data_IF_676624057113
#
_entry.id   IF_676624057113
#
_cell.length_a   1.000
_cell.length_b   1.000
_cell.length_c   1.000
_cell.angle_alpha   90.00
_cell.angle_beta   90.00
_cell.angle_gamma   90.00
#
_symmetry.space_group_name_H-M   'P 1'
#
loop_
_entity.id
_entity.type
_entity.pdbx_description
1 polymer ?
#
# COMPACT_ATOMS: atom_id res chain seq x y z
N UNK A 1 14.67 11.59 -16.73
CA UNK A 1 13.92 10.97 -15.72
C UNK A 1 14.69 9.32 -15.85
N UNK A 2 15.41 9.02 -14.71
CA UNK A 2 16.08 7.77 -15.14
C UNK A 2 15.42 6.89 -14.77
N UNK A 3 15.40 6.09 -15.66
CA UNK A 3 14.41 4.25 -16.01
C UNK A 3 15.25 3.32 -15.25
N UNK A 4 14.94 2.78 -14.37
CA UNK A 4 14.79 1.33 -13.95
C UNK A 4 14.15 0.66 -14.82
N UNK A 5 14.67 -0.86 -15.05
CA UNK A 5 14.32 -2.04 -15.43
C UNK A 5 12.86 -2.65 -14.43
N UNK A 6 13.97 -2.39 -13.07
CA UNK A 6 13.37 -3.18 -12.08
C UNK A 6 12.30 -2.26 -10.85
N UNK A 7 11.18 -2.65 -10.31
CA UNK A 7 11.69 -1.67 -8.54
C UNK A 7 11.01 -3.18 -7.69
N UNK A 8 11.81 -2.30 -6.52
CA UNK A 8 11.43 -3.34 -5.24
C UNK A 8 10.76 -2.65 -4.10
N UNK A 9 9.37 -3.20 -4.44
CA UNK A 9 8.56 -2.55 -3.93
C UNK A 9 8.74 -3.15 -2.24
N UNK A 10 9.07 -2.57 -1.54
CA UNK A 10 9.60 -3.11 0.23
C UNK A 10 8.21 -2.75 0.75
N UNK A 11 7.23 -3.52 1.63
CA UNK A 11 6.61 -2.59 2.94
C UNK A 11 7.50 -1.73 3.79
N UNK A 12 6.65 -0.43 4.09
CA UNK A 12 7.21 -0.09 5.07
C UNK A 12 6.06 0.02 6.29
N UNK A 13 5.11 -0.50 6.14
CA UNK A 13 4.44 -0.85 7.20
C UNK A 13 4.97 -1.12 8.67
N UNK A 14 4.07 -0.71 10.08
CA UNK A 14 4.68 -0.07 11.21
C UNK A 14 5.45 -1.88 11.85
N UNK A 15 4.41 -3.03 11.35
CA UNK A 15 4.37 -4.47 11.22
C UNK A 15 5.32 -5.04 10.36
N UNK A 16 6.40 -4.61 9.49
CA UNK A 16 7.43 -4.69 8.62
C UNK A 16 8.15 -4.23 9.14
N UNK A 17 8.32 -2.77 9.54
CA UNK A 17 9.35 -2.40 10.07
C UNK A 17 9.52 -3.20 11.24
N UNK A 18 8.22 -3.28 12.38
CA UNK A 18 9.12 -3.80 13.33
C UNK A 18 9.27 -5.45 13.35
N UNK A 19 9.37 -6.02 12.01
CA UNK A 19 9.95 -7.36 11.99
C UNK A 19 11.34 -6.93 10.97
N UNK A 20 12.00 -5.81 10.95
CA UNK A 20 13.31 -5.44 10.12
C UNK A 20 13.06 -5.30 8.66
N UNK A 21 11.82 -4.58 8.12
CA UNK A 21 12.42 -4.35 7.10
C UNK A 21 13.70 -3.40 6.58
N UNK A 22 13.14 -2.30 7.40
CA UNK A 22 14.69 -1.42 7.42
C UNK A 22 16.39 -1.71 6.91
N UNK A 23 16.58 -2.88 7.92
CA UNK A 23 17.79 -3.61 7.76
C UNK A 23 17.83 -4.53 6.27
N UNK A 24 16.66 -4.59 6.30
CA UNK A 24 16.36 -5.54 4.47
C UNK A 24 16.53 -4.86 3.53
N UNK A 25 15.92 -3.67 3.33
CA UNK A 25 15.81 -1.97 3.06
C UNK A 25 17.82 -1.52 2.44
N UNK A 26 18.32 -1.11 3.47
CA UNK A 26 19.54 -0.81 3.77
C UNK A 26 20.38 -1.80 3.26
N UNK A 27 20.45 -3.29 3.27
CA UNK A 27 20.92 -4.61 2.66
C UNK A 27 20.77 -4.75 1.31
N UNK A 28 19.82 -4.58 1.14
CA UNK A 28 19.60 -4.44 -0.37
C UNK A 28 20.23 -3.30 -1.11
N UNK A 29 19.81 -2.00 -0.43
CA UNK A 29 20.93 -1.01 -1.34
C UNK A 29 22.48 -0.95 -1.53
N UNK A 30 22.66 -1.85 -0.42
CA UNK A 30 24.13 -1.86 -0.15
C UNK A 30 24.49 -3.35 -1.30
N UNK A 31 24.33 -4.30 -0.92
CA UNK A 31 24.47 -5.67 -2.37
C UNK A 31 24.18 -5.16 -3.82
N UNK A 32 22.70 -4.52 -3.90
CA UNK A 32 22.87 -3.80 -5.45
C UNK A 32 23.95 -3.06 -5.63
N UNK A 33 24.41 -1.96 -5.30
CA UNK A 33 25.35 -1.01 -4.81
C UNK A 33 26.72 -1.52 -5.42
N UNK A 34 27.69 -2.77 -4.76
CA UNK A 34 28.56 -3.90 -4.62
C UNK A 34 28.33 -4.46 -6.49
N UNK A 35 27.31 -5.06 -6.62
CA UNK A 35 26.47 -5.90 -7.41
C UNK A 35 26.71 -4.89 -9.24
N UNK A 36 26.34 -3.48 -8.84
CA UNK A 36 26.46 -2.41 -9.82
C UNK A 36 25.04 -2.20 -10.38
N UNK A 37 24.32 -2.99 -9.55
CA UNK A 37 22.86 -3.30 -10.34
C UNK A 37 22.05 -1.68 -9.76
N UNK A 38 22.46 -0.84 -8.66
CA UNK A 38 21.53 0.71 -8.16
C UNK A 38 21.59 1.32 -8.97
N UNK A 39 22.16 1.14 -10.77
CA UNK A 39 21.62 2.31 -11.89
C UNK A 39 20.54 2.02 -12.87
N UNK A 40 19.74 -0.06 -12.14
CA UNK A 40 18.92 -0.57 -12.95
C UNK A 40 17.99 -0.98 -12.24
N UNK A 41 17.58 -0.82 -11.55
CA UNK A 41 17.28 -1.24 -10.17
C UNK A 41 16.76 -0.53 -9.10
N UNK A 42 15.35 -0.08 -8.68
CA UNK A 42 15.32 0.70 -7.44
C UNK A 42 14.52 0.29 -6.58
N UNK A 43 15.03 -0.14 -5.38
CA UNK A 43 14.53 -0.21 -4.24
C UNK A 43 13.50 0.97 -3.70
N UNK A 44 12.34 0.82 -3.55
CA UNK A 44 10.96 1.75 -3.42
C UNK A 44 10.38 0.69 -1.88
N UNK A 45 10.33 2.26 -0.48
CA UNK A 45 9.84 2.00 0.40
C UNK A 45 7.93 2.48 0.31
N UNK A 46 7.16 1.20 0.36
CA UNK A 46 5.88 1.93 -0.13
C UNK A 46 4.93 1.61 1.55
N UNK A 47 3.83 1.94 1.28
CA UNK A 47 3.07 1.98 2.91
C UNK A 47 2.57 0.03 2.93
N UNK A 48 2.09 -0.06 3.86
CA UNK A 48 1.19 -1.21 4.21
C UNK A 48 1.07 -2.26 2.63
N UNK A 49 1.76 -3.25 2.50
CA UNK A 49 1.07 -3.95 1.65
C UNK A 49 -0.28 -5.29 2.02
N UNK A 50 -0.40 -5.39 3.72
CA UNK A 50 -1.53 -5.77 4.42
C UNK A 50 -1.34 -7.52 4.64
N UNK A 51 -0.75 -8.04 4.32
CA UNK A 51 0.32 -9.14 4.42
C UNK A 51 0.94 -9.92 5.68
N UNK A 52 1.02 -8.97 6.99
CA UNK A 52 1.58 -8.64 7.78
C UNK A 52 1.98 -9.99 8.57
N UNK A 53 1.67 -11.23 7.87
CA UNK A 53 2.00 -12.59 9.15
C UNK A 53 2.89 -13.30 8.19
N UNK A 54 3.28 -12.31 7.10
CA UNK A 54 4.26 -12.60 6.23
C UNK A 54 5.49 -12.09 6.13
N UNK A 55 5.12 -10.36 6.78
CA UNK A 55 6.45 -10.20 7.14
C UNK A 55 8.25 -10.17 7.23
N UNK A 56 9.19 -9.53 6.85
CA UNK A 56 9.16 -8.34 5.75
C UNK A 56 8.41 -8.89 4.46
N UNK A 57 7.39 -8.52 3.67
CA UNK A 57 7.33 -8.65 2.14
C UNK A 57 7.83 -7.41 1.37
N UNK A 58 8.11 -8.20 0.08
CA UNK A 58 8.59 -7.54 -1.03
C UNK A 58 7.98 -7.84 -2.51
N UNK A 59 7.64 -6.72 -3.09
CA UNK A 59 7.20 -7.25 -4.74
C UNK A 59 7.94 -6.48 -5.72
N UNK A 60 8.18 -7.75 -6.53
CA UNK A 60 9.15 -6.95 -7.56
C UNK A 60 8.57 -7.12 -9.14
N UNK A 61 8.51 -5.92 -9.60
CA UNK A 61 7.86 -5.10 -10.93
C UNK A 61 8.92 -5.10 -11.60
N UNK A 62 8.60 -5.19 -12.83
CA UNK A 62 7.13 -5.99 -13.16
C UNK A 62 7.11 -6.90 -13.50
N UNK A 63 7.59 -8.14 -12.68
CA UNK A 63 6.83 -9.88 -12.68
C UNK A 63 5.99 -9.95 -11.75
N UNK A 64 5.75 -9.00 -11.10
CA UNK A 64 4.63 -9.28 -9.64
C UNK A 64 5.07 -10.44 -8.79
N UNK A 65 6.44 -10.69 -8.40
CA UNK A 65 6.68 -11.49 -7.80
C UNK A 65 6.49 -10.78 -6.05
N UNK A 66 6.44 -11.58 -5.53
CA UNK A 66 5.63 -11.31 -3.89
C UNK A 66 7.11 -12.40 -3.22
N UNK A 67 8.06 -11.72 -2.38
CA UNK A 67 8.53 -12.34 -1.35
C UNK A 67 8.05 -12.06 -0.30
N UNK A 68 8.67 -12.97 0.75
CA UNK A 68 7.61 -13.18 1.92
C UNK A 68 9.08 -13.30 3.44
N UNK A 69 9.09 -13.01 4.66
CA UNK A 69 9.95 -13.10 5.77
C UNK A 69 10.88 -12.97 5.42
N UNK A 70 11.27 -11.84 4.26
CA UNK A 70 12.70 -11.38 4.03
C UNK A 70 13.36 -11.63 5.75
N UNK A 71 14.72 -11.92 4.89
CA UNK A 71 16.09 -11.55 6.59
C UNK A 71 16.94 -10.65 5.76
N UNK A 72 17.95 -9.45 6.15
CA UNK A 72 19.51 -9.49 6.08
C UNK A 72 20.19 -10.60 5.23
N UNK A 73 20.12 -11.89 5.73
CA UNK A 73 21.00 -12.84 5.12
C UNK A 73 20.63 -13.30 4.13
N UNK A 74 19.23 -13.43 3.72
CA UNK A 74 19.02 -13.68 1.98
C UNK A 74 19.06 -12.65 1.00
N UNK A 75 19.19 -11.96 1.26
CA UNK A 75 19.56 -10.61 0.18
C UNK A 75 20.72 -11.18 -0.59
N UNK A 76 22.07 -11.45 -0.08
CA UNK A 76 23.15 -11.83 -1.08
C UNK A 76 22.63 -12.86 -2.10
N UNK A 77 21.71 -13.86 -2.08
CA UNK A 77 21.64 -15.07 -2.12
C UNK A 77 20.36 -14.34 -3.33
N UNK A 78 19.41 -13.45 -3.25
CA UNK A 78 18.52 -12.79 -3.55
C UNK A 78 18.87 -12.41 -4.60
N UNK A 79 19.45 -11.13 -4.22
CA UNK A 79 20.59 -10.32 -5.37
C UNK A 79 21.18 -11.27 -6.19
N UNK A 80 21.68 -12.31 -6.14
CA UNK A 80 22.43 -12.73 -7.27
C UNK A 80 21.65 -13.78 -7.88
N UNK A 81 20.78 -14.58 -7.52
CA UNK A 81 20.13 -15.56 -8.11
C UNK A 81 19.17 -14.81 -9.01
N UNK A 82 18.16 -13.67 -8.40
CA UNK A 82 17.54 -13.05 -9.16
C UNK A 82 17.30 -11.55 -9.94
N UNK A 83 18.26 -10.97 -9.64
CA UNK A 83 18.49 -9.79 -10.36
C UNK A 83 19.73 -9.90 -11.27
N UNK A 84 21.15 -10.52 -10.43
CA UNK A 84 21.95 -10.70 -11.41
C UNK A 84 21.56 -11.95 -12.68
N UNK A 85 21.60 -12.88 -11.94
CA UNK A 85 21.16 -14.10 -13.27
C UNK A 85 19.70 -14.54 -13.58
N UNK A 86 18.83 -13.73 -13.14
CA UNK A 86 17.95 -13.95 -13.57
C UNK A 86 17.14 -14.99 -13.14
N UNK A 87 16.83 -15.73 -11.70
CA UNK A 87 16.43 -17.09 -11.38
C UNK A 87 15.61 -16.52 -10.26
N UNK A 88 14.41 -16.31 -9.76
CA UNK A 88 13.56 -15.81 -8.85
C UNK A 88 14.20 -16.83 -7.81
N UNK A 89 14.09 -16.99 -6.20
CA UNK A 89 14.20 -17.63 -5.10
C UNK A 89 12.82 -18.25 -4.25
N UNK A 90 12.98 -19.18 -5.20
CA UNK A 90 12.06 -20.31 -4.92
C UNK A 90 11.55 -20.52 -3.18
N UNK A 91 12.30 -20.34 -2.24
CA UNK A 91 12.11 -20.56 -0.95
C UNK A 91 11.69 -19.59 -0.36
N UNK A 92 11.72 -18.48 -1.14
CA UNK A 92 11.26 -16.68 -0.40
C UNK A 92 9.59 -16.75 -1.15
N UNK A 93 9.48 -17.50 -1.61
CA UNK A 93 7.71 -17.58 -2.10
C UNK A 93 7.51 -17.52 -1.02
N UNK A 94 5.40 -17.41 -1.58
CA UNK A 94 4.68 -17.66 -0.79
C UNK A 94 4.40 -19.14 -0.63
N UNK A 95 4.18 -19.73 0.46
CA UNK A 95 4.26 -21.23 0.18
C UNK A 95 2.49 -21.38 0.74
N UNK A 96 1.73 -21.89 0.56
CA UNK A 96 -0.09 -21.99 0.36
C UNK A 96 0.15 -23.45 2.16
N UNK A 97 -0.35 -22.93 3.16
CA UNK A 97 -0.29 -23.86 4.39
C UNK A 97 -1.33 -25.06 4.19
N UNK A 98 -2.59 -25.30 2.91
CA UNK A 98 -2.78 -26.22 2.54
C UNK A 98 -2.53 -27.22 1.79
N UNK A 99 -2.15 -26.80 0.51
CA UNK A 99 -1.74 -27.25 -0.51
C UNK A 99 -0.66 -27.92 -0.47
N UNK A 100 0.54 -27.49 0.24
CA UNK A 100 2.08 -26.69 -0.09
C UNK A 100 2.53 -26.32 -1.23
N UNK A 101 1.99 -26.02 -1.94
CA UNK A 101 2.24 -25.17 -3.71
C UNK A 101 2.94 -24.08 -3.09
N UNK A 102 3.75 -23.47 -4.02
CA UNK A 102 4.93 -22.62 -4.21
C UNK A 102 3.68 -21.26 -4.92
N UNK A 103 3.70 -20.00 -4.82
CA UNK A 103 3.00 -19.36 -5.06
C UNK A 103 3.75 -18.06 -5.76
N UNK A 104 4.65 -17.48 -6.17
CA UNK A 104 5.41 -16.22 -7.12
C UNK A 104 4.54 -15.21 -7.13
N UNK A 105 3.45 -15.37 -7.48
CA UNK A 105 2.56 -13.77 -8.21
C UNK A 105 1.79 -13.49 -6.96
N UNK A 106 1.96 -12.12 -6.69
CA UNK A 106 0.92 -11.32 -5.70
C UNK A 106 -0.46 -12.05 -6.17
N UNK A 107 -0.90 -11.70 -7.22
CA UNK A 107 -2.54 -12.06 -7.87
C UNK A 107 -2.94 -13.62 -7.25
N UNK A 108 -2.14 -14.45 -7.31
CA UNK A 108 -2.44 -15.46 -7.34
C UNK A 108 -2.60 -16.22 -5.81
N UNK A 109 -2.04 -15.31 -4.91
CA UNK A 109 -2.01 -16.08 -3.30
C UNK A 109 -2.89 -15.91 -2.78
N UNK A 110 -4.29 -16.58 -2.55
CA UNK A 110 -5.53 -16.69 -1.95
C UNK A 110 -5.87 -15.47 -0.94
N UNK A 111 -4.79 -14.76 -0.27
CA UNK A 111 -4.44 -14.19 0.96
C UNK A 111 -5.35 -12.52 -0.35
N UNK A 112 -4.57 -12.46 -1.04
CA UNK A 112 -5.00 -10.96 -2.17
C UNK A 112 -6.18 -11.25 -3.18
N UNK A 113 -6.33 -12.28 -3.79
CA UNK A 113 -6.78 -12.69 -5.12
C UNK A 113 -8.63 -12.31 -4.25
N UNK A 114 -8.65 -12.53 -3.17
CA UNK A 114 -10.31 -12.56 -3.20
C UNK A 114 -10.34 -11.64 -2.47
N UNK A 115 -9.36 -10.32 -2.36
CA UNK A 115 -9.66 -8.81 -2.07
C UNK A 115 -10.46 -8.11 -2.84
N UNK A 116 -11.12 -7.25 -2.41
CA UNK A 116 -11.97 -6.08 -3.50
C UNK A 116 -11.28 -4.79 -2.81
N UNK A 117 -10.07 -4.20 -3.21
CA UNK A 117 -9.52 -2.86 -2.30
C UNK A 117 -10.16 -2.06 -3.31
N UNK A 118 -10.34 -0.97 -2.95
CA UNK A 118 -11.38 0.12 -3.08
C UNK A 118 -10.67 1.41 -2.77
N UNK A 119 -10.83 1.31 -1.51
CA UNK A 119 -9.61 2.65 -0.64
C UNK A 119 -8.22 2.53 -0.54
N UNK A 120 -8.18 0.77 -0.09
CA UNK A 120 -6.68 0.41 -0.07
C UNK A 120 -5.76 0.28 -1.27
N UNK A 121 -6.77 0.52 -2.50
CA UNK A 121 -5.78 0.03 -3.60
C UNK A 121 -4.76 -0.03 -4.54
N UNK A 122 -4.29 1.46 -3.70
CA UNK A 122 -3.01 1.66 -4.14
C UNK A 122 -1.61 1.48 -2.75
N UNK A 123 -2.18 1.01 -2.13
CA UNK A 123 -1.24 0.37 -0.60
C UNK A 123 -0.18 -0.83 -1.38
N UNK A 124 0.62 -0.73 -1.15
CA UNK A 124 2.15 -1.53 -1.18
C UNK A 124 2.38 -1.07 -2.89
N UNK A 125 2.28 -0.16 -3.64
CA UNK A 125 2.18 -0.24 -5.15
C UNK A 125 2.82 1.08 -5.26
N UNK A 126 2.83 1.80 -4.46
CA UNK A 126 3.73 3.67 -4.61
C UNK A 126 4.26 4.05 -3.25
N UNK A 127 5.45 4.92 -3.60
CA UNK A 127 6.06 5.42 -3.04
C UNK A 127 5.27 6.66 -1.42
N UNK A 128 4.83 6.73 -0.48
CA UNK A 128 3.99 7.63 0.01
C UNK A 128 4.30 8.96 0.20
N UNK A 129 5.56 8.95 -0.17
CA UNK A 129 5.94 10.25 0.20
C UNK A 129 6.16 10.86 -0.88
N UNK A 130 5.85 10.49 -2.18
CA UNK A 130 5.86 10.82 -3.88
C UNK A 130 4.66 11.57 -4.49
N UNK A 131 4.09 12.51 -4.27
CA UNK A 131 2.61 12.96 -4.50
C UNK A 131 2.43 12.52 -6.33
N UNK A 132 3.42 12.38 -7.12
CA UNK A 132 3.13 12.32 -8.24
C UNK A 132 3.19 11.30 -8.75
N UNK A 133 3.43 10.11 -7.54
CA UNK A 133 3.18 8.79 -7.89
C UNK A 133 1.34 8.48 -7.52
N UNK A 134 1.10 9.45 -6.58
CA UNK A 134 -0.39 9.71 -6.36
C UNK A 134 -1.14 9.64 -7.27
N UNK A 135 -1.14 10.95 -7.97
CA UNK A 135 -1.22 11.26 -9.32
C UNK A 135 -1.28 10.77 -10.05
N UNK A 136 -0.39 10.45 -10.19
CA UNK A 136 -0.25 9.34 -11.76
C UNK A 136 -1.32 8.11 -11.69
N UNK A 137 -2.18 7.72 -10.29
CA UNK A 137 -3.29 6.72 -10.28
C UNK A 137 -4.44 7.15 -9.47
N UNK A 138 -4.79 8.31 -10.32
CA UNK A 138 -5.96 9.16 -10.14
C UNK A 138 -6.12 10.01 -8.63
N UNK A 139 -5.18 9.90 -8.11
CA UNK A 139 -5.52 10.79 -7.21
C UNK A 139 -5.11 12.25 -6.90
N UNK A 140 -6.21 12.83 -6.24
CA UNK A 140 -6.70 14.10 -6.08
C UNK A 140 -7.79 14.37 -7.49
N UNK A 141 -8.24 13.07 -7.99
CA UNK A 141 -9.40 13.55 -9.44
C UNK A 141 -10.23 13.84 -8.79
N UNK A 142 -10.91 13.20 -8.01
CA UNK A 142 -12.17 13.37 -6.86
C UNK A 142 -12.50 14.60 -6.38
N UNK A 143 -10.61 15.41 -5.88
CA UNK A 143 -11.19 16.53 -5.26
C UNK A 143 -11.34 17.80 -6.54
N UNK A 144 -10.50 17.34 -7.49
CA UNK A 144 -10.46 18.33 -8.44
C UNK A 144 -11.89 18.39 -8.94
N UNK A 145 -12.62 17.35 -9.21
CA UNK A 145 -14.32 17.44 -9.54
C UNK A 145 -14.64 18.28 -8.64
N UNK A 146 -14.84 17.74 -7.07
CA UNK A 146 -15.66 19.01 -6.16
C UNK A 146 -15.01 20.16 -6.24
N UNK A 147 -14.42 20.61 -6.11
CA UNK A 147 -13.36 21.69 -6.01
C UNK A 147 -13.83 22.62 -7.36
N UNK A 148 -13.94 22.10 -8.59
CA UNK A 148 -13.70 22.83 -9.72
C UNK A 148 -14.89 22.62 -10.40
N UNK A 149 -16.05 21.80 -10.28
CA UNK A 149 -17.02 21.57 -11.30
C UNK A 149 -18.44 21.37 -10.49
N UNK A 150 -18.59 21.04 -8.89
CA UNK A 150 -19.84 20.95 -7.95
C UNK A 150 -20.15 22.02 -7.22
N UNK A 151 -20.84 21.98 -7.02
CA UNK A 151 -21.23 22.98 -5.72
C UNK A 151 -21.42 22.02 -4.47
N UNK A 152 -21.12 22.83 -3.33
CA UNK A 152 -21.32 22.18 -1.95
C UNK A 152 -22.53 21.06 -1.86
N UNK A 153 -24.02 21.60 -2.21
CA UNK A 153 -25.27 20.64 -2.30
C UNK A 153 -25.02 19.33 -3.36
N UNK A 154 -24.38 19.48 -4.16
CA UNK A 154 -24.40 18.48 -5.45
C UNK A 154 -22.87 17.41 -4.53
N UNK A 155 -21.95 17.93 -3.69
CA UNK A 155 -21.28 17.19 -3.43
C UNK A 155 -21.88 16.10 -2.01
N UNK A 156 -22.80 16.78 -1.62
CA UNK A 156 -23.71 16.42 -0.14
C UNK A 156 -24.63 15.23 -1.18
N UNK A 157 -25.18 15.56 -2.18
CA UNK A 157 -26.04 15.01 -2.81
C UNK A 157 -25.55 13.57 -3.16
N UNK A 158 -24.38 14.01 -3.77
CA UNK A 158 -23.24 12.43 -4.21
C UNK A 158 -23.15 12.01 -3.56
N UNK A 159 -22.70 12.19 -2.30
CA UNK A 159 -22.07 11.44 -0.74
C UNK A 159 -23.52 10.51 -0.42
N UNK A 160 -24.82 11.47 -0.69
CA UNK A 160 -25.81 10.62 0.20
C UNK A 160 -26.31 9.24 -0.92
N UNK A 161 -26.33 9.33 -2.13
CA UNK A 161 -26.32 8.32 -2.75
C UNK A 161 -25.29 7.20 -3.14
N UNK A 162 -24.25 7.66 -2.89
CA UNK A 162 -23.46 6.77 -2.37
C UNK A 162 -23.56 5.32 -1.45
N UNK A 163 -24.48 6.22 -0.12
CA UNK A 163 -25.00 5.22 0.85
C UNK A 163 -24.28 4.95 1.89
N UNK A 164 -22.59 5.78 1.79
CA UNK A 164 -21.17 5.75 2.46
C UNK A 164 -21.78 5.87 4.40
N UNK A 165 -21.79 5.26 4.76
CA UNK A 165 -21.55 4.68 6.68
C UNK A 165 -20.04 4.97 7.39
N UNK A 166 -20.46 5.89 8.34
CA UNK A 166 -19.28 5.96 9.33
C UNK A 166 -18.54 4.89 9.19
N UNK A 167 -16.90 4.87 8.98
CA UNK A 167 -16.33 3.63 9.68
C UNK A 167 -15.78 3.08 11.04
N UNK A 168 -16.31 4.35 11.77
CA UNK A 168 -15.45 4.22 13.07
C UNK A 168 -16.41 3.52 14.08
N UNK A 169 -17.26 2.39 13.41
CA UNK A 169 -17.64 1.31 14.15
C UNK A 169 -19.72 2.01 14.21
N UNK A 170 -19.81 3.36 14.66
CA UNK A 170 -21.26 3.95 14.61
C UNK A 170 -22.12 3.73 13.43
N UNK A 171 -21.93 3.43 12.55
CA UNK A 171 -22.30 3.25 11.36
C UNK A 171 -23.23 4.67 10.90
N UNK A 172 -23.41 5.61 10.83
CA UNK A 172 -24.11 6.79 10.64
C UNK A 172 -24.04 7.22 9.50
N UNK A 173 -25.07 7.43 8.34
CA UNK A 173 -25.33 7.63 7.42
C UNK A 173 -24.16 9.30 7.05
N UNK A 174 -22.67 8.83 6.15
CA UNK A 174 -22.02 9.81 6.26
C UNK A 174 -22.77 11.59 5.53
N UNK A 175 -23.68 10.89 4.21
CA UNK A 175 -23.94 12.28 3.35
C UNK A 175 -25.25 13.38 4.52
N UNK A 176 -25.78 12.53 5.11
CA UNK A 176 -26.80 12.80 6.15
C UNK A 176 -26.16 13.54 7.28
N UNK A 177 -24.96 13.33 8.05
CA UNK A 177 -24.42 13.77 8.83
C UNK A 177 -23.56 15.54 8.10
N UNK A 178 -23.37 15.45 6.88
CA UNK A 178 -22.41 16.37 6.21
C UNK A 178 -23.85 17.46 5.55
N UNK A 179 -24.87 17.25 5.36
CA UNK A 179 -26.20 17.53 5.02
C UNK A 179 -26.55 18.48 6.85
N UNK A 180 -26.49 17.76 8.13
CA UNK A 180 -26.94 18.27 8.87
C UNK A 180 -25.55 19.73 9.36
N UNK A 181 -24.65 19.08 8.65
CA UNK A 181 -23.37 20.06 9.59
C UNK A 181 -23.49 21.34 8.29
N UNK A 182 -23.50 20.96 7.11
CA UNK A 182 -24.07 22.05 5.61
C UNK A 182 -25.20 23.06 6.17
N UNK A 183 -26.31 22.62 6.52
CA UNK A 183 -27.78 23.39 7.11
C UNK A 183 -27.20 24.38 8.16
N UNK A 184 -26.22 23.86 9.18
CA UNK A 184 -26.27 24.87 10.69
C UNK A 184 -25.57 26.17 10.17
N UNK A 185 -26.19 27.06 11.31
CA UNK A 185 -25.96 28.35 11.07
C UNK A 185 -24.68 28.50 11.44
N UNK A 186 -23.55 29.64 11.01
CA UNK A 186 -22.64 29.74 11.53
C UNK A 186 -21.96 29.91 10.28
N UNK A 187 -20.98 31.13 10.14
CA UNK A 187 -19.74 31.19 9.33
C UNK A 187 -18.16 30.32 9.14
N UNK A 188 -18.36 29.54 10.09
CA UNK A 188 -17.05 29.28 10.82
C UNK A 188 -17.46 27.39 11.07
N UNK A 189 -16.84 26.42 10.28
CA UNK A 189 -17.28 24.93 10.32
C UNK A 189 -15.56 24.49 9.94
N UNK A 190 -15.76 23.31 10.90
CA UNK A 190 -14.64 22.41 10.82
C UNK A 190 -14.62 21.49 10.42
N UNK A 191 -13.46 20.61 10.19
CA UNK A 191 -13.42 19.46 9.75
C UNK A 191 -12.83 18.05 10.46
N UNK A 192 -13.45 17.32 11.44
CA UNK A 192 -12.18 16.65 12.59
C UNK A 192 -12.22 15.29 11.83
N UNK A 193 -10.87 14.86 11.50
CA UNK A 193 -10.06 13.72 11.52
C UNK A 193 -10.44 12.71 12.47
N UNK A 194 -10.82 11.78 12.95
CA UNK A 194 -10.26 11.09 13.69
C UNK A 194 -9.48 10.36 13.92
N UNK A 195 -7.94 10.12 14.69
CA UNK A 195 -7.27 9.00 13.74
C UNK A 195 -6.89 8.09 15.17
N UNK A 196 -7.53 8.33 16.25
CA UNK A 196 -7.20 7.46 17.57
C UNK A 196 -6.92 6.10 17.55
N UNK A 197 -7.85 5.44 16.78
CA UNK A 197 -7.81 3.84 16.60
C UNK A 197 -7.56 3.02 17.48
N UNK A 198 -8.05 3.69 18.91
CA UNK A 198 -8.18 2.92 19.96
C UNK A 198 -8.26 1.67 19.96
N UNK A 199 -8.81 0.98 19.58
CA UNK A 199 -9.60 -0.53 19.41
C UNK A 199 -8.49 -1.47 19.33
N UNK A 200 -8.60 -2.29 20.45
CA UNK A 200 -7.53 -3.53 20.18
C UNK A 200 -7.81 -4.62 18.50
N UNK A 201 -6.93 -4.43 18.00
CA UNK A 201 -6.96 -5.10 16.42
C UNK A 201 -7.79 -4.11 15.47
N UNK A 202 -7.70 -3.43 15.51
CA UNK A 202 -7.99 -2.28 14.82
C UNK A 202 -6.48 -1.61 13.83
N UNK A 203 -6.34 -1.61 12.85
CA UNK A 203 -5.06 -1.21 12.15
C UNK A 203 -5.23 -0.79 11.01
N UNK A 204 -6.82 -0.51 10.46
CA UNK A 204 -7.00 -0.03 9.12
C UNK A 204 -6.46 1.55 8.79
N UNK A 205 -6.48 2.54 10.49
CA UNK A 205 -6.40 3.89 9.60
C UNK A 205 -5.01 3.83 9.51
N UNK A 206 -3.88 3.27 10.46
CA UNK A 206 -2.78 3.43 10.36
C UNK A 206 -1.62 2.77 8.94
N UNK A 207 -2.49 2.07 8.48
CA UNK A 207 -1.95 0.96 7.27
C UNK A 207 -2.05 1.84 6.06
#
# INVERSE_FOLDING_TARGET
MKTYRTHLLLCGGTACHASGSEAVRDALKEELAKRKLDGEIRVVETGCNGFCAQGPVMVVQPDNIFYQKLKVEDIPELVEEHFLKGRPVERLFYREPASEETIPSLDDIPFFSRQLLRVLRNRGTLDPELIDEYIARDGYMGASKALLEMTPEEIIGEMKKSGLRGRGGAGFPTGMKWEFAGRSEGDIKYVLCNADEGDPGAFMDRS
#
